data_IF_616179687468
#
_entry.id   IF_616179687468
#
_cell.length_a   1.000
_cell.length_b   1.000
_cell.length_c   1.000
_cell.angle_alpha   90.00
_cell.angle_beta   90.00
_cell.angle_gamma   90.00
#
_symmetry.space_group_name_H-M   'P 1'
#
loop_
_entity.id
_entity.type
_entity.pdbx_description
1 polymer ?
#
# COMPACT_ATOMS: atom_id res chain seq x y z
N UNK A 1 -64.47 -18.57 16.59
CA UNK A 1 -62.64 -18.88 16.58
C UNK A 1 -62.02 -18.13 15.68
N UNK A 2 -61.14 -17.20 15.96
CA UNK A 2 -60.74 -16.24 15.76
C UNK A 2 -59.11 -16.88 15.12
N UNK A 3 -58.78 -17.06 14.16
CA UNK A 3 -57.11 -17.38 13.50
C UNK A 3 -56.26 -16.11 13.56
N UNK A 4 -55.66 -16.12 14.25
CA UNK A 4 -54.18 -15.05 14.96
C UNK A 4 -53.18 -15.31 13.59
N UNK A 5 -53.29 -14.67 12.93
CA UNK A 5 -52.28 -14.84 11.35
C UNK A 5 -51.09 -14.46 12.26
N UNK A 6 -50.09 -15.05 12.91
CA UNK A 6 -48.65 -14.15 12.96
C UNK A 6 -47.55 -14.15 11.80
N UNK A 7 -47.98 -13.06 11.62
CA UNK A 7 -46.61 -11.98 10.66
C UNK A 7 -45.62 -12.52 10.85
N UNK A 8 -44.65 -13.30 10.64
CA UNK A 8 -43.27 -13.75 11.14
C UNK A 8 -42.87 -12.65 9.84
N UNK A 9 -42.23 -11.31 10.15
CA UNK A 9 -41.31 -10.63 9.11
C UNK A 9 -39.86 -11.27 9.60
N UNK A 10 -39.38 -11.98 8.84
CA UNK A 10 -37.98 -12.73 8.29
C UNK A 10 -37.39 -11.31 7.76
N UNK A 11 -36.67 -10.32 8.93
CA UNK A 11 -35.64 -9.71 8.73
C UNK A 11 -34.66 -10.09 8.62
N UNK A 12 -34.22 -10.25 6.49
CA UNK A 12 -33.39 -10.99 6.02
C UNK A 12 -32.56 -9.38 5.87
N UNK A 13 -31.36 -9.76 6.96
CA UNK A 13 -30.42 -9.06 7.63
C UNK A 13 -29.57 -8.65 6.13
N UNK A 14 -29.73 -7.98 4.86
CA UNK A 14 -28.88 -7.76 4.16
C UNK A 14 -27.59 -7.72 4.51
N UNK A 15 -26.27 -8.36 5.11
CA UNK A 15 -24.88 -8.18 4.86
C UNK A 15 -24.27 -8.01 3.82
N UNK A 16 -24.28 -6.43 3.35
CA UNK A 16 -23.42 -6.14 2.21
C UNK A 16 -21.98 -6.25 2.94
N UNK A 17 -21.30 -7.30 2.33
CA UNK A 17 -20.25 -7.24 2.23
C UNK A 17 -19.75 -6.11 1.06
N UNK A 18 -19.00 -5.64 1.91
CA UNK A 18 -18.05 -4.81 0.88
C UNK A 18 -17.23 -5.24 0.30
N UNK A 19 -17.65 -5.81 -0.66
CA UNK A 19 -16.41 -6.57 -1.72
C UNK A 19 -15.20 -5.65 -1.92
N UNK A 20 -14.14 -5.49 -1.22
CA UNK A 20 -13.05 -4.32 -1.62
C UNK A 20 -13.11 -4.85 -3.03
N UNK A 21 -13.46 -3.65 -4.16
CA UNK A 21 -13.05 -3.96 -5.39
C UNK A 21 -11.72 -3.63 -5.55
N UNK A 22 -10.81 -4.65 -6.31
CA UNK A 22 -9.58 -4.34 -6.78
C UNK A 22 -9.88 -3.80 -8.33
N UNK A 23 -9.04 -3.29 -8.50
CA UNK A 23 -8.30 -2.57 -9.88
C UNK A 23 -7.42 -3.05 -10.32
N UNK A 24 -7.29 -3.14 -11.95
CA UNK A 24 -6.04 -3.11 -12.61
C UNK A 24 -5.69 -1.35 -12.93
N UNK A 25 -4.52 -1.42 -13.07
CA UNK A 25 -3.80 -0.32 -13.51
C UNK A 25 -2.44 -0.75 -14.79
N UNK A 26 -2.22 0.19 -15.65
CA UNK A 26 -1.16 -0.24 -16.34
C UNK A 26 0.30 0.49 -15.93
N UNK A 27 0.78 -0.26 -15.41
CA UNK A 27 2.68 0.37 -15.06
C UNK A 27 3.50 0.76 -16.50
N UNK A 28 4.71 1.49 -15.88
CA UNK A 28 5.80 2.29 -16.82
C UNK A 28 6.17 0.81 -17.69
N UNK A 29 6.00 -0.44 -17.30
CA UNK A 29 6.59 -1.22 -18.15
C UNK A 29 5.47 -2.19 -18.63
N UNK A 30 4.37 -0.69 -19.03
CA UNK A 30 2.78 -1.92 -20.06
C UNK A 30 2.45 -3.50 -19.29
N UNK A 31 3.07 -3.32 -18.28
CA UNK A 31 1.86 -4.29 -17.51
C UNK A 31 0.69 -3.95 -16.44
N UNK A 32 0.03 -5.23 -16.56
CA UNK A 32 -1.49 -4.96 -16.04
C UNK A 32 -1.21 -5.33 -14.54
N UNK A 33 -1.40 -4.33 -13.34
CA UNK A 33 -1.11 -4.81 -12.27
C UNK A 33 -2.25 -4.39 -11.40
N UNK A 34 -2.65 -5.68 -10.75
CA UNK A 34 -4.16 -5.69 -10.06
C UNK A 34 -3.55 -5.28 -8.28
N UNK A 35 -4.43 -4.13 -8.62
CA UNK A 35 -4.51 -3.32 -6.57
C UNK A 35 -5.63 -2.92 -6.26
N UNK A 36 -5.75 -3.71 -4.65
CA UNK A 36 -7.16 -2.98 -4.34
C UNK A 36 -7.48 -1.21 -4.55
N UNK A 37 -8.82 -1.42 -4.16
CA UNK A 37 -9.12 0.02 -4.08
C UNK A 37 -8.90 0.56 -3.46
N UNK A 38 -8.13 0.26 -2.00
CA UNK A 38 -7.68 0.91 -0.76
C UNK A 38 -6.94 0.47 -0.45
N UNK A 39 -5.93 1.30 -0.54
CA UNK A 39 -4.35 1.03 -0.24
C UNK A 39 -4.04 1.45 1.19
N UNK A 40 -3.63 0.82 1.87
CA UNK A 40 -3.23 0.80 3.39
C UNK A 40 -2.13 0.50 3.69
N UNK A 41 -1.28 -0.81 3.35
CA UNK A 41 -0.09 -0.98 3.41
C UNK A 41 0.98 -0.68 2.28
N UNK A 42 1.58 0.86 2.08
CA UNK A 42 2.24 0.54 0.60
C UNK A 42 3.61 0.37 1.59
N UNK A 43 4.85 0.29 0.41
CA UNK A 43 5.99 -0.30 0.63
C UNK A 43 6.63 0.83 -0.25
N UNK A 44 7.63 1.62 0.08
CA UNK A 44 7.82 2.78 -1.07
C UNK A 44 9.40 2.38 -1.22
N UNK A 45 10.17 2.19 -2.67
CA UNK A 45 11.73 1.78 -2.73
C UNK A 45 12.37 2.91 -3.30
N UNK A 46 11.84 3.93 -3.64
CA UNK A 46 11.94 4.97 -4.99
C UNK A 46 11.82 6.63 -4.26
N UNK A 47 12.63 7.27 -3.73
CA UNK A 47 13.05 8.50 -3.29
C UNK A 47 11.73 9.19 -4.15
N UNK A 48 11.40 9.61 -5.31
CA UNK A 48 10.62 10.87 -5.85
C UNK A 48 9.48 10.36 -5.61
N UNK A 49 8.67 8.56 -5.65
CA UNK A 49 7.91 8.29 -4.93
C UNK A 49 7.62 8.55 -3.75
N UNK A 50 8.34 8.83 -2.74
CA UNK A 50 8.29 8.83 -1.52
C UNK A 50 8.14 10.37 -1.19
N UNK A 51 8.50 10.96 -2.21
CA UNK A 51 8.44 12.63 -1.88
C UNK A 51 7.06 12.92 -2.37
N UNK A 52 6.72 12.33 -2.97
CA UNK A 52 5.30 12.38 -3.66
C UNK A 52 4.46 12.52 -2.62
N UNK A 53 4.50 10.70 -2.56
CA UNK A 53 3.27 10.81 -1.12
C UNK A 53 3.53 11.44 0.14
N UNK A 54 4.73 11.45 0.76
CA UNK A 54 4.87 13.01 1.65
C UNK A 54 3.59 14.08 1.28
N UNK A 55 4.02 14.94 -0.21
CA UNK A 55 3.07 16.15 -0.54
C UNK A 55 1.84 15.96 -0.38
N UNK A 56 1.27 14.40 -0.87
CA UNK A 56 0.07 14.24 -0.70
C UNK A 56 -0.26 13.91 0.40
N UNK A 57 0.00 13.70 1.36
CA UNK A 57 -0.53 13.18 2.87
C UNK A 57 -0.24 11.91 3.14
N UNK A 58 0.14 11.36 2.51
CA UNK A 58 -0.10 9.42 2.47
C UNK A 58 0.70 8.93 3.08
N UNK A 59 1.43 9.31 4.24
CA UNK A 59 2.34 8.69 4.87
C UNK A 59 2.22 7.39 6.29
N UNK A 60 0.78 7.80 6.35
CA UNK A 60 -0.24 6.80 6.96
C UNK A 60 -0.55 5.62 6.33
N UNK A 61 -0.37 5.51 4.86
CA UNK A 61 -0.36 4.15 4.24
C UNK A 61 1.07 3.72 4.05
N UNK A 62 1.99 4.21 4.22
CA UNK A 62 3.31 3.57 3.93
C UNK A 62 3.84 2.98 5.30
N UNK A 63 4.29 1.63 5.37
CA UNK A 63 4.83 0.77 6.16
C UNK A 63 6.40 0.20 5.69
N UNK A 64 6.59 0.86 4.65
CA UNK A 64 8.24 0.98 4.57
C UNK A 64 8.95 1.44 3.74
N UNK A 65 10.09 1.90 3.71
CA UNK A 65 10.78 3.00 3.10
C UNK A 65 12.22 2.56 2.15
N UNK A 66 12.66 3.06 1.59
CA UNK A 66 13.85 2.98 0.77
C UNK A 66 14.80 3.24 2.34
N UNK A 67 16.13 2.11 1.82
CA UNK A 67 16.90 2.22 3.54
C UNK A 67 17.79 3.54 3.29
N UNK A 68 18.24 4.24 2.58
CA UNK A 68 18.98 5.41 1.94
C UNK A 68 18.04 6.63 1.88
N UNK A 69 16.71 6.70 2.56
CA UNK A 69 15.71 7.99 2.19
C UNK A 69 16.98 9.64 2.27
N UNK A 70 17.19 9.03 3.79
CA UNK A 70 17.80 10.15 4.77
C UNK A 70 18.71 11.13 3.33
N UNK A 71 19.62 10.00 2.77
CA UNK A 71 20.59 10.26 1.56
C UNK A 71 20.32 11.31 0.32
N UNK A 72 19.20 10.58 -0.03
CA UNK A 72 18.55 10.89 -0.90
C UNK A 72 17.50 12.56 -1.10
N UNK A 73 17.04 12.53 -0.02
CA UNK A 73 15.87 13.56 0.11
C UNK A 73 16.71 14.55 1.19
N UNK A 74 17.64 14.61 1.90
CA UNK A 74 18.31 15.07 2.51
C UNK A 74 17.97 15.29 4.63
N UNK A 75 18.83 15.35 4.66
CA UNK A 75 18.31 15.40 6.39
C UNK A 75 17.29 16.19 7.00
N UNK A 76 17.37 17.35 6.40
CA UNK A 76 15.89 17.98 6.53
C UNK A 76 14.65 17.73 6.49
N UNK A 77 14.07 16.71 5.32
CA UNK A 77 13.52 15.92 5.07
C UNK A 77 12.44 15.12 6.66
N UNK A 78 13.57 14.79 7.57
CA UNK A 78 13.03 14.62 8.70
C UNK A 78 12.20 15.60 9.39
N UNK A 79 12.45 16.47 9.04
CA UNK A 79 11.82 17.81 9.65
C UNK A 79 9.93 17.72 8.96
N UNK A 80 10.03 17.72 7.63
CA UNK A 80 8.92 17.77 6.91
C UNK A 80 8.12 16.21 7.26
N UNK A 81 8.97 15.48 7.51
CA UNK A 81 8.19 13.58 7.47
C UNK A 81 8.91 12.79 8.66
N UNK A 82 8.77 13.33 10.09
CA UNK A 82 9.36 12.86 10.99
C UNK A 82 9.06 11.37 11.00
N UNK A 83 7.76 10.91 10.09
CA UNK A 83 7.01 9.56 11.36
C UNK A 83 8.05 8.71 10.12
N UNK A 84 8.97 8.96 9.19
CA UNK A 84 10.00 8.04 8.59
C UNK A 84 10.44 7.49 8.84
N UNK A 85 11.13 7.89 10.25
CA UNK A 85 12.20 7.41 10.85
C UNK A 85 12.16 6.16 11.79
N UNK A 86 10.69 5.90 11.50
CA UNK A 86 10.51 5.10 12.57
C UNK A 86 9.94 3.54 11.27
N UNK A 87 9.83 3.99 10.29
CA UNK A 87 9.43 2.71 9.57
C UNK A 87 10.30 2.12 9.10
N UNK A 88 10.29 1.00 8.85
CA UNK A 88 10.83 -0.53 8.63
C UNK A 88 11.30 -0.31 6.85
N UNK A 89 12.46 -0.54 6.84
CA UNK A 89 13.38 -0.26 5.52
C UNK A 89 13.90 -1.44 4.69
N UNK A 90 13.14 -2.45 4.37
CA UNK A 90 13.40 -3.44 3.44
C UNK A 90 14.54 -3.57 2.47
N UNK A 91 14.82 -2.04 1.90
CA UNK A 91 15.47 -2.00 1.09
C UNK A 91 15.96 -0.85 0.18
N UNK A 92 16.16 -1.14 -0.97
CA UNK A 92 16.94 0.13 -1.70
C UNK A 92 16.34 0.15 -3.14
N UNK A 93 17.00 1.17 -4.10
CA UNK A 93 16.70 1.10 -6.26
C UNK A 93 17.56 -0.63 -5.93
N UNK A 94 18.36 -1.13 -5.54
CA UNK A 94 19.61 -1.84 -6.28
C UNK A 94 19.11 -3.08 -5.19
N UNK A 95 18.54 -3.43 -4.21
CA UNK A 95 18.54 -4.25 -3.40
C UNK A 95 17.57 -4.35 -2.45
N UNK A 96 16.60 -5.44 -2.13
CA UNK A 96 15.54 -5.71 -1.50
C UNK A 96 16.03 -7.35 -0.37
N UNK A 97 15.47 -7.26 0.59
CA UNK A 97 15.54 -8.28 1.48
C UNK A 97 13.80 -8.77 1.51
N UNK A 98 13.87 -9.89 0.44
CA UNK A 98 12.32 -10.22 0.25
C UNK A 98 11.64 -10.75 1.36
N UNK A 99 12.29 -10.99 2.16
CA UNK A 99 11.50 -11.48 3.57
C UNK A 99 10.92 -10.97 4.25
N UNK A 100 12.04 -9.48 4.62
CA UNK A 100 11.34 -8.20 5.71
C UNK A 100 10.67 -7.44 4.77
N UNK A 101 10.69 -7.60 3.58
CA UNK A 101 9.10 -6.75 2.89
C UNK A 101 7.72 -7.86 2.81
N UNK A 102 8.13 -9.21 2.66
CA UNK A 102 6.98 -9.98 2.96
C UNK A 102 6.26 -10.15 4.22
N UNK A 103 7.03 -9.59 5.74
CA UNK A 103 6.45 -9.57 6.84
C UNK A 103 5.88 -8.36 6.81
N UNK A 104 6.44 -7.47 6.19
CA UNK A 104 5.43 -6.19 5.82
C UNK A 104 4.06 -6.22 5.31
N UNK A 105 3.67 -7.37 4.96
CA UNK A 105 2.34 -7.71 4.06
C UNK A 105 1.81 -6.39 3.31
N UNK A 106 2.46 -5.93 2.45
CA UNK A 106 2.52 -4.53 1.37
C UNK A 106 1.07 -4.95 0.66
N UNK A 107 0.20 -4.24 0.09
CA UNK A 107 -1.23 -4.05 -0.69
C UNK A 107 0.02 -3.66 -2.36
N UNK A 108 0.78 -2.63 -1.86
CA UNK A 108 1.32 -2.34 -3.27
C UNK A 108 3.35 -2.48 -2.75
N UNK A 109 3.88 -2.11 -3.57
CA UNK A 109 5.09 -1.82 -3.41
C UNK A 109 5.45 -1.22 -4.81
N UNK A 110 6.23 -0.24 -4.10
CA UNK A 110 6.36 1.09 -5.67
C UNK A 110 7.88 0.96 -5.71
N UNK A 111 8.48 0.38 -6.93
CA UNK A 111 9.92 0.43 -7.94
C UNK A 111 9.73 1.33 -8.73
N UNK A 112 11.37 1.20 -8.60
CA UNK A 112 11.97 1.97 -10.27
C UNK A 112 11.32 1.32 -11.64
N UNK A 113 11.22 1.77 -12.66
CA UNK A 113 11.09 0.90 -14.25
C UNK A 113 12.74 0.11 -14.84
N UNK A 114 13.69 0.72 -13.99
CA UNK A 114 15.09 0.35 -13.73
C UNK A 114 15.22 -0.40 -13.14
N UNK A 115 14.61 -0.79 -12.10
CA UNK A 115 14.97 -1.90 -10.80
C UNK A 115 15.31 -3.07 -11.34
N UNK A 116 16.15 -3.99 -10.69
CA UNK A 116 16.63 -5.34 -11.24
C UNK A 116 15.33 -5.92 -11.42
N UNK A 117 15.25 -6.88 -12.31
CA UNK A 117 14.53 -8.21 -12.98
C UNK A 117 13.68 -8.95 -11.78
N UNK A 118 14.83 -8.86 -10.82
CA UNK A 118 14.28 -10.04 -9.91
C UNK A 118 13.39 -9.04 -8.86
N UNK A 119 13.38 -8.06 -8.86
CA UNK A 119 12.29 -7.00 -7.72
C UNK A 119 11.41 -6.74 -8.66
N UNK A 120 10.99 -6.52 -10.25
CA UNK A 120 9.73 -6.10 -10.85
C UNK A 120 9.14 -7.63 -11.18
N UNK A 121 9.37 -8.92 -10.58
CA UNK A 121 8.24 -10.33 -10.88
C UNK A 121 7.78 -10.34 -9.89
#
# INVERSE_FOLDING_TARGET
>A
MKFNRLFVAALFGIFSTSALADRVVTDQLDRQVTIPDYIQRAVVLQHQTLNIAVQLDATKQIVGVLSNWKKQLGQNYVRLAPELEKMAMPGDLNSVNIESLLELKPDVVFVTNYAPPEMIK
#
